data_IF_229744619993
#
_entry.id   IF_229744619993
#
_cell.length_a   1.000
_cell.length_b   1.000
_cell.length_c   1.000
_cell.angle_alpha   90.00
_cell.angle_beta   90.00
_cell.angle_gamma   90.00
#
_symmetry.space_group_name_H-M   'P 1'
#
loop_
_entity.id
_entity.type
_entity.pdbx_description
1 polymer ?
#
# COMPACT_ATOMS: atom_id res chain seq x y z
N UNK A 1 -2.42 10.82 -17.82
CA UNK A 1 -1.66 9.41 -17.54
C UNK A 1 -2.59 8.49 -17.46
N UNK A 2 -2.53 6.97 -17.93
CA UNK A 2 -3.28 5.90 -17.15
C UNK A 2 -2.53 5.19 -15.87
N UNK A 3 -1.50 5.10 -15.86
CA UNK A 3 -1.58 4.05 -15.03
C UNK A 3 -0.67 5.44 -13.76
N UNK A 4 -0.21 5.57 -12.63
CA UNK A 4 0.20 5.63 -11.37
C UNK A 4 0.50 4.99 -10.23
N UNK A 5 2.18 4.38 -9.79
CA UNK A 5 2.28 3.36 -8.84
C UNK A 5 2.56 4.57 -7.79
N UNK A 6 2.18 4.43 -6.56
CA UNK A 6 2.80 4.88 -5.78
C UNK A 6 3.90 4.06 -4.66
N UNK A 7 5.42 4.18 -4.65
CA UNK A 7 6.07 3.24 -4.08
C UNK A 7 6.51 3.40 -2.82
N UNK A 8 6.25 4.20 -2.26
CA UNK A 8 6.74 4.94 -1.11
C UNK A 8 6.63 3.58 0.38
N UNK A 9 7.46 3.68 1.10
CA UNK A 9 7.31 2.20 2.20
C UNK A 9 8.84 2.47 2.91
N UNK A 10 8.73 2.12 4.44
CA UNK A 10 9.22 1.75 4.84
C UNK A 10 9.05 1.18 5.90
N UNK A 11 10.17 -0.06 6.63
CA UNK A 11 9.86 -0.91 7.58
C UNK A 11 10.71 -0.96 8.46
N UNK A 12 12.15 -0.47 8.03
CA UNK A 12 13.38 -0.60 9.24
C UNK A 12 14.33 0.07 8.08
N UNK A 13 15.42 1.04 8.85
CA UNK A 13 16.59 1.38 8.34
C UNK A 13 17.28 1.74 9.40
N UNK A 14 18.71 2.14 9.18
CA UNK A 14 19.92 2.49 10.05
C UNK A 14 18.64 3.22 11.40
N UNK A 15 19.14 2.39 12.88
CA UNK A 15 18.03 3.55 13.88
C UNK A 15 16.86 2.70 14.00
N UNK A 16 15.98 2.15 13.33
CA UNK A 16 14.71 1.99 13.04
C UNK A 16 14.49 0.79 12.69
N UNK A 17 13.86 -0.06 13.53
CA UNK A 17 13.40 -1.40 13.63
C UNK A 17 11.90 -1.76 13.84
N UNK A 18 11.23 -2.66 13.24
CA UNK A 18 9.58 -2.76 13.68
C UNK A 18 9.72 -3.44 15.11
N UNK A 19 9.03 -2.96 15.76
CA UNK A 19 8.47 -3.34 17.16
C UNK A 19 7.90 -4.37 17.47
N UNK A 20 8.66 -5.48 18.46
CA UNK A 20 8.49 -6.74 18.47
C UNK A 20 6.94 -6.87 19.53
N UNK A 21 7.38 -5.89 20.58
CA UNK A 21 6.73 -5.85 22.16
C UNK A 21 5.94 -4.17 22.16
N UNK A 22 5.45 -4.24 23.20
CA UNK A 22 4.79 -2.79 23.35
C UNK A 22 5.82 -1.89 23.99
N UNK A 23 6.42 -2.67 24.69
CA UNK A 23 7.46 -1.54 25.40
C UNK A 23 8.70 -1.05 24.69
N UNK A 24 8.51 -1.78 23.52
CA UNK A 24 9.36 -1.15 22.16
C UNK A 24 9.13 0.06 21.70
N UNK A 25 7.86 0.11 21.59
CA UNK A 25 7.11 1.63 20.72
C UNK A 25 7.72 2.99 22.07
N UNK A 26 7.71 3.66 20.26
CA UNK A 26 8.20 5.16 20.75
C UNK A 26 7.90 6.16 20.06
N UNK A 27 7.66 7.38 20.42
CA UNK A 27 7.01 8.33 19.12
C UNK A 27 7.77 8.43 18.02
N UNK A 28 8.78 8.30 17.87
CA UNK A 28 10.26 9.41 17.01
C UNK A 28 9.77 7.60 15.45
N UNK A 29 9.79 6.93 15.93
CA UNK A 29 9.83 5.44 14.46
C UNK A 29 8.02 5.24 14.51
N UNK A 30 7.09 5.83 15.19
CA UNK A 30 5.50 5.54 14.87
C UNK A 30 5.76 6.97 13.95
N UNK A 31 5.88 8.20 14.29
CA UNK A 31 5.56 9.32 13.28
C UNK A 31 6.85 8.92 11.75
N UNK A 32 7.61 8.37 11.96
CA UNK A 32 8.59 8.66 10.68
C UNK A 32 8.12 7.64 10.11
N UNK A 33 7.44 6.29 10.06
CA UNK A 33 7.07 5.34 9.61
C UNK A 33 5.61 5.35 9.05
N UNK A 34 4.42 5.96 9.72
CA UNK A 34 3.34 6.44 9.40
C UNK A 34 3.40 7.81 8.38
N UNK A 35 4.42 8.47 8.80
CA UNK A 35 4.63 9.86 7.54
C UNK A 35 5.05 9.19 6.04
N UNK A 36 5.78 8.37 6.09
CA UNK A 36 6.71 7.64 4.81
C UNK A 36 5.36 6.76 4.42
N UNK A 37 4.43 5.80 4.61
CA UNK A 37 4.09 5.24 4.91
C UNK A 37 2.46 4.83 4.31
N UNK A 38 1.75 6.33 4.91
CA UNK A 38 0.48 6.93 5.17
C UNK A 38 0.64 8.13 4.65
N UNK A 39 0.67 8.98 4.97
CA UNK A 39 0.60 10.65 4.76
C UNK A 39 1.48 11.14 3.48
N UNK A 40 2.65 10.79 2.87
CA UNK A 40 3.45 10.98 1.93
C UNK A 40 2.41 10.21 0.78
N UNK A 41 2.03 9.08 0.60
CA UNK A 41 0.89 8.48 -0.59
C UNK A 41 -0.12 9.47 -0.56
N UNK A 42 -0.78 10.10 0.97
CA UNK A 42 -1.90 10.88 0.61
C UNK A 42 -1.47 12.42 -0.10
N UNK A 43 -0.27 12.84 0.17
CA UNK A 43 0.29 14.15 -0.62
C UNK A 43 0.11 13.88 -1.98
N UNK A 44 0.68 12.99 -2.57
CA UNK A 44 0.85 12.48 -3.73
C UNK A 44 -0.44 12.75 -4.20
N UNK A 45 -1.73 11.72 -3.46
CA UNK A 45 -2.57 11.84 -4.00
C UNK A 45 -3.51 12.96 -4.44
N UNK A 46 -3.03 13.79 -3.54
CA UNK A 46 -3.48 15.42 -3.47
C UNK A 46 -3.03 16.14 -4.41
N UNK A 47 -1.48 16.08 -4.55
CA UNK A 47 -0.98 16.69 -5.58
C UNK A 47 -1.56 16.41 -7.03
N UNK A 48 -1.69 15.50 -7.16
CA UNK A 48 -2.51 14.76 -8.52
C UNK A 48 -3.85 15.25 -9.05
N UNK A 49 -4.39 15.10 -8.11
CA UNK A 49 -6.20 14.97 -8.35
C UNK A 49 -6.77 16.53 -9.47
N UNK A 50 -5.87 17.82 -9.42
CA UNK A 50 -6.21 18.52 -9.73
C UNK A 50 -5.69 18.33 -11.78
N UNK A 51 -4.59 17.49 -11.49
CA UNK A 51 -4.40 17.12 -13.16
C UNK A 51 -5.34 16.03 -13.81
N UNK A 52 -5.81 15.30 -12.26
CA UNK A 52 -6.32 14.00 -13.48
C UNK A 52 -8.19 14.26 -13.20
N UNK A 53 -8.38 15.37 -12.66
CA UNK A 53 -9.73 15.69 -12.73
C UNK A 53 -10.20 16.33 -14.11
N UNK A 54 -9.04 16.81 -14.99
CA UNK A 54 -9.30 17.25 -16.17
C UNK A 54 -8.64 15.94 -17.37
N UNK A 55 -8.46 14.85 -16.62
CA UNK A 55 -7.94 13.72 -17.52
C UNK A 55 -9.20 13.21 -18.44
N UNK A 56 -9.30 12.92 -19.38
CA UNK A 56 -9.80 12.03 -20.37
C UNK A 56 -10.36 10.97 -20.41
N UNK A 57 -9.05 10.37 -20.00
CA UNK A 57 -8.78 8.81 -20.47
C UNK A 57 -8.89 7.67 -18.53
N UNK A 58 -9.55 7.12 -18.89
CA UNK A 58 -8.89 6.34 -17.32
C UNK A 58 -7.64 6.01 -16.86
N UNK A 59 -8.02 6.40 -15.23
CA UNK A 59 -6.46 6.22 -14.98
C UNK A 59 -6.56 5.56 -13.55
N UNK A 60 -5.79 4.75 -13.34
CA UNK A 60 -5.85 3.90 -12.10
C UNK A 60 -4.10 4.34 -11.00
N UNK A 61 -4.83 4.79 -10.00
CA UNK A 61 -3.82 5.37 -8.95
C UNK A 61 -3.31 3.98 -7.90
N UNK A 62 -2.45 3.17 -7.94
CA UNK A 62 -2.05 2.47 -7.31
C UNK A 62 -0.96 2.82 -5.78
N UNK A 63 -1.25 1.95 -4.89
CA UNK A 63 -0.36 2.18 -3.80
C UNK A 63 0.14 0.99 -3.57
N UNK A 64 1.13 0.40 -2.78
CA UNK A 64 1.71 -0.65 -2.01
C UNK A 64 1.37 -0.66 -0.81
N UNK A 65 0.21 -1.38 -0.62
CA UNK A 65 -0.22 -1.84 0.63
C UNK A 65 0.22 -2.66 1.40
N UNK A 66 -0.23 -3.55 2.68
CA UNK A 66 0.50 -5.14 3.19
C UNK A 66 -0.65 -5.68 3.57
N UNK A 67 -0.67 -7.13 3.98
CA UNK A 67 -1.72 -7.60 4.33
C UNK A 67 -1.54 -7.68 6.11
N UNK A 68 -0.50 -6.68 6.79
CA UNK A 68 -0.57 -6.32 8.08
C UNK A 68 -1.66 -5.67 8.56
N UNK A 69 -1.59 -4.32 7.19
CA UNK A 69 -2.50 -3.37 7.67
C UNK A 69 -3.79 -3.53 7.41
N UNK A 70 -4.51 -5.00 7.80
CA UNK A 70 -5.93 -5.21 7.55
C UNK A 70 -5.95 -5.55 9.18
N UNK A 71 -7.05 -4.84 10.33
CA UNK A 71 -7.07 -5.19 11.53
C UNK A 71 -7.65 -6.34 11.82
N UNK A 72 -8.33 -7.23 10.91
CA UNK A 72 -9.08 -8.31 11.30
C UNK A 72 -8.10 -9.57 11.12
N UNK A 73 -7.06 -9.49 10.24
CA UNK A 73 -6.47 -10.36 10.06
C UNK A 73 -4.77 -10.25 11.19
N UNK A 74 -4.76 -9.64 12.12
CA UNK A 74 -3.76 -9.50 13.20
C UNK A 74 -4.05 -10.05 14.41
N UNK A 75 -3.17 -11.62 14.00
CA UNK A 75 -3.47 -12.47 15.19
C UNK A 75 -1.70 -12.28 15.94
N UNK A 76 -0.96 -12.11 14.92
CA UNK A 76 0.56 -12.85 15.39
C UNK A 76 0.64 -10.63 16.19
N UNK A 77 0.33 -9.70 16.35
CA UNK A 77 0.72 -8.79 17.04
C UNK A 77 2.00 -8.21 16.28
N UNK A 78 2.94 -7.58 16.61
CA UNK A 78 4.24 -6.38 16.66
C UNK A 78 4.21 -5.45 15.32
N UNK A 79 5.39 -4.87 14.85
CA UNK A 79 5.33 -4.10 14.01
C UNK A 79 4.06 -3.14 14.67
N UNK A 80 3.83 -2.49 15.22
CA UNK A 80 3.03 -1.72 15.83
C UNK A 80 3.02 -0.09 14.60
N UNK A 81 4.21 0.37 14.78
CA UNK A 81 4.32 1.01 13.42
C UNK A 81 3.87 1.04 12.47
N UNK A 82 4.51 -0.46 11.94
CA UNK A 82 4.03 -0.33 10.41
C UNK A 82 2.85 -1.10 10.01
N UNK A 83 1.71 -1.57 10.70
CA UNK A 83 0.67 -2.15 10.88
C UNK A 83 -0.15 -1.20 11.30
N UNK A 84 0.21 0.08 12.05
CA UNK A 84 -0.71 1.30 11.90
C UNK A 84 -0.38 2.08 10.57
N UNK A 85 0.77 2.34 10.37
CA UNK A 85 0.71 2.93 8.96
C UNK A 85 -0.09 2.47 7.68
N UNK A 86 -0.11 1.27 7.79
CA UNK A 86 -0.39 0.43 6.30
C UNK A 86 -1.99 0.49 6.56
N UNK A 87 -3.06 0.59 7.91
CA UNK A 87 -4.40 0.54 7.74
C UNK A 87 -4.54 2.01 7.89
N UNK A 88 -3.68 3.07 8.39
CA UNK A 88 -4.00 4.23 8.06
C UNK A 88 -3.96 4.67 6.43
N UNK A 89 -2.96 4.42 5.79
CA UNK A 89 -2.92 4.13 4.13
C UNK A 89 -3.88 4.03 3.58
N UNK A 90 -4.84 2.56 3.79
CA UNK A 90 -5.58 1.91 3.35
C UNK A 90 -7.15 2.81 3.68
N UNK A 91 -7.33 3.48 4.91
CA UNK A 91 -8.06 4.33 5.35
C UNK A 91 -8.48 5.84 4.61
N UNK A 92 -7.16 6.64 4.99
CA UNK A 92 -6.71 7.58 4.02
C UNK A 92 -7.10 7.67 2.36
N UNK A 93 -6.52 6.56 1.59
CA UNK A 93 -6.96 6.51 0.25
C UNK A 93 -8.38 5.99 -0.20
N UNK A 94 -9.08 4.98 0.78
CA UNK A 94 -10.54 5.02 0.61
C UNK A 94 -10.94 6.37 0.68
N UNK A 95 -10.73 6.84 1.82
CA UNK A 95 -11.56 8.16 1.98
C UNK A 95 -10.73 9.24 1.03
N UNK A 96 -10.13 8.97 -0.10
CA UNK A 96 -9.56 9.99 -1.07
C UNK A 96 -10.39 9.61 -2.56
N UNK A 97 -10.53 8.13 -2.45
CA UNK A 97 -11.06 7.33 -3.71
C UNK A 97 -12.11 7.87 -3.49
N UNK A 98 -13.61 8.05 -2.39
CA UNK A 98 -15.02 8.34 -2.42
C UNK A 98 -14.67 10.19 -3.15
N UNK A 99 -14.35 10.71 -2.76
CA UNK A 99 -14.04 12.17 -2.95
C UNK A 99 -13.63 11.96 -4.74
N UNK A 100 -12.57 11.54 -4.93
CA UNK A 100 -12.28 11.27 -6.88
C UNK A 100 -13.30 10.89 -7.02
N UNK A 101 -13.76 9.80 -7.23
CA UNK A 101 -15.89 8.82 -7.70
C UNK A 101 -16.43 10.38 -8.26
N UNK A 102 -16.49 11.57 -7.05
CA UNK A 102 -17.57 12.68 -7.39
C UNK A 102 -16.76 13.47 -8.15
N UNK A 103 -15.18 14.26 -8.15
CA UNK A 103 -15.08 15.33 -9.34
C UNK A 103 -13.63 14.53 -10.09
N UNK A 104 -13.49 13.37 -10.11
CA UNK A 104 -12.51 12.48 -11.41
C UNK A 104 -13.01 11.35 -11.39
N UNK A 105 -14.09 11.24 -11.84
CA UNK A 105 -14.95 9.71 -12.08
C UNK A 105 -14.20 8.35 -13.04
N UNK A 106 -13.26 9.48 -13.73
CA UNK A 106 -12.21 8.18 -14.05
C UNK A 106 -11.13 8.07 -13.94
N UNK A 107 -10.85 8.05 -12.34
CA UNK A 107 -10.12 7.48 -11.66
C UNK A 107 -10.52 6.34 -10.95
N UNK A 108 -10.12 5.22 -10.68
CA UNK A 108 -9.87 4.49 -9.68
C UNK A 108 -8.52 4.04 -8.93
N UNK A 109 -8.79 3.52 -7.42
CA UNK A 109 -7.67 3.40 -6.82
C UNK A 109 -7.47 2.04 -6.37
N UNK A 110 -5.85 1.57 -6.64
CA UNK A 110 -5.54 0.07 -6.09
C UNK A 110 -4.58 0.41 -5.19
N UNK A 111 -5.37 -0.55 -4.26
CA UNK A 111 -4.31 -0.83 -3.11
C UNK A 111 -4.27 -2.35 -2.90
N UNK A 112 -2.92 -2.25 -3.44
CA UNK A 112 -2.17 -3.76 -3.68
C UNK A 112 -1.57 -4.00 -2.88
N UNK A 113 -1.54 -5.38 -2.24
CA UNK A 113 -1.13 -5.91 -1.31
C UNK A 113 0.38 -7.41 -2.36
N UNK A 114 1.65 -6.69 -2.51
CA UNK A 114 2.46 -7.78 -3.05
C UNK A 114 2.90 -8.82 -2.53
N UNK A 115 2.25 -9.41 -1.12
CA UNK A 115 2.79 -10.61 -0.69
C UNK A 115 4.55 -10.11 -0.50
N UNK A 116 5.16 -10.94 -0.18
CA UNK A 116 6.78 -10.71 0.27
C UNK A 116 7.43 -10.41 -0.92
N UNK A 117 8.14 -9.66 -1.13
CA UNK A 117 8.51 -9.54 -2.74
C UNK A 117 10.37 -9.41 -1.87
N UNK A 118 11.17 -9.98 -2.66
CA UNK A 118 12.53 -10.38 -2.71
C UNK A 118 12.83 -8.28 -3.05
N UNK A 119 13.27 -7.94 -1.71
CA UNK A 119 13.33 -6.63 -1.96
C UNK A 119 14.45 -5.88 -0.46
N UNK A 120 14.75 -4.77 -0.58
CA UNK A 120 15.88 -4.72 0.53
C UNK A 120 14.77 -4.25 1.82
N UNK A 121 13.77 -3.97 1.49
CA UNK A 121 12.61 -3.91 3.03
C UNK A 121 12.17 -5.23 3.49
N UNK A 122 12.21 -6.35 2.48
CA UNK A 122 12.36 -7.42 3.28
C UNK A 122 13.04 -8.20 3.51
N UNK A 123 14.25 -7.75 3.19
CA UNK A 123 15.30 -8.61 3.34
C UNK A 123 15.50 -9.59 4.51
N UNK A 124 15.81 -8.31 5.91
CA UNK A 124 15.80 -9.18 7.44
C UNK A 124 15.06 -10.05 7.94
N UNK A 125 13.78 -10.31 6.84
CA UNK A 125 12.24 -10.59 7.64
C UNK A 125 12.30 -11.92 6.69
N UNK A 126 13.23 -12.20 5.78
CA UNK A 126 12.86 -13.37 5.06
C UNK A 126 13.19 -15.17 5.84
N UNK A 127 14.24 -14.93 6.66
CA UNK A 127 14.64 -15.95 7.07
C UNK A 127 13.72 -17.05 6.95
N UNK A 128 12.71 -16.91 7.82
CA UNK A 128 11.54 -17.79 7.54
C UNK A 128 10.33 -17.78 6.89
N UNK A 129 10.35 -17.30 5.84
CA UNK A 129 9.53 -17.05 4.91
C UNK A 129 9.94 -18.45 3.36
N UNK A 130 8.68 -19.54 3.23
CA UNK A 130 8.79 -20.17 2.62
C UNK A 130 9.31 -19.89 0.65
N UNK A 131 10.00 -20.82 0.27
CA UNK A 131 10.77 -20.07 -1.51
C UNK A 131 9.11 -19.66 -1.96
N UNK A 132 8.42 -20.67 -1.57
CA UNK A 132 7.30 -20.43 -2.62
C UNK A 132 6.41 -19.09 -2.58
N UNK A 133 6.77 -18.35 -1.14
CA UNK A 133 5.78 -17.16 -0.26
C UNK A 133 6.78 -16.01 -1.01
N UNK A 134 8.44 -16.28 -1.50
CA UNK A 134 8.94 -15.01 -1.55
C UNK A 134 9.12 -14.97 -2.97
N UNK A 135 8.50 -13.57 -3.46
CA UNK A 135 8.32 -13.28 -4.61
C UNK A 135 9.24 -12.50 -5.44
N UNK A 136 9.68 -12.66 -6.69
CA UNK A 136 10.93 -11.36 -7.45
C UNK A 136 10.08 -10.28 -7.60
N UNK A 137 10.53 -9.55 -7.52
CA UNK A 137 10.20 -8.39 -7.98
C UNK A 137 9.33 -7.86 -9.30
N UNK A 138 10.22 -8.74 -10.45
CA UNK A 138 9.60 -8.82 -11.41
C UNK A 138 8.35 -9.83 -11.89
N UNK A 139 8.40 -10.45 -11.19
CA UNK A 139 6.77 -11.18 -10.78
C UNK A 139 5.78 -10.30 -10.16
N UNK A 140 6.03 -10.00 -9.14
CA UNK A 140 4.92 -9.01 -8.36
C UNK A 140 4.80 -7.92 -9.42
N UNK A 141 5.55 -6.81 -10.34
CA UNK A 141 5.60 -6.28 -11.45
C UNK A 141 4.41 -6.64 -12.61
N UNK A 142 4.84 -7.51 -12.90
CA UNK A 142 3.56 -8.57 -13.82
C UNK A 142 2.26 -8.41 -13.45
N UNK A 143 2.15 -8.83 -12.19
CA UNK A 143 1.33 -9.39 -11.58
C UNK A 143 -0.39 -7.88 -11.30
N UNK A 144 0.82 -6.73 -10.91
CA UNK A 144 0.21 -5.57 -10.73
C UNK A 144 -0.87 -5.15 -11.72
N UNK A 145 0.40 -5.15 -13.43
CA UNK A 145 0.26 -4.53 -14.58
C UNK A 145 -0.91 -5.42 -15.00
N UNK A 146 -1.03 -6.52 -14.68
CA UNK A 146 -2.07 -7.27 -14.89
C UNK A 146 -3.51 -7.13 -14.50
N UNK A 147 -3.60 -6.51 -13.36
CA UNK A 147 -4.31 -6.16 -12.27
C UNK A 147 -5.13 -5.09 -12.40
N UNK A 148 -4.17 -3.91 -12.75
CA UNK A 148 -4.61 -2.74 -13.18
C UNK A 148 -5.32 -2.97 -14.10
N UNK A 149 -5.59 -3.81 -15.33
CA UNK A 149 -6.28 -3.92 -16.22
C UNK A 149 -7.54 -4.38 -15.89
N UNK A 150 -7.96 -5.02 -15.27
CA UNK A 150 -9.11 -6.13 -14.89
C UNK A 150 -9.55 -5.12 -13.74
N UNK A 151 -9.89 -3.85 -13.35
CA UNK A 151 -10.35 -3.91 -12.21
C UNK A 151 -11.74 -3.93 -12.49
N UNK A 152 -12.59 -3.56 -11.42
CA UNK A 152 -14.11 -3.67 -11.53
C UNK A 152 -14.24 -1.93 -11.38
N UNK A 153 -15.18 -1.85 -12.69
CA UNK A 153 -14.98 -0.35 -12.83
C UNK A 153 -16.13 0.40 -12.02
N UNK A 154 -17.14 0.16 -11.39
CA UNK A 154 -18.05 0.28 -10.13
C UNK A 154 -17.46 0.57 -8.94
N UNK A 155 -16.20 -0.13 -8.70
CA UNK A 155 -15.61 0.12 -7.57
C UNK A 155 -14.50 1.30 -7.81
N UNK A 156 -14.68 2.52 -6.62
CA UNK A 156 -13.87 3.35 -7.15
C UNK A 156 -12.33 3.01 -5.82
N UNK A 157 -12.23 2.04 -5.56
CA UNK A 157 -11.04 1.32 -5.07
C UNK A 157 -11.16 0.00 -4.19
N UNK A 158 -9.71 -0.93 -4.96
CA UNK A 158 -9.82 -2.20 -4.66
C UNK A 158 -9.15 -2.58 -3.51
N UNK A 159 -8.89 -3.30 -2.76
CA UNK A 159 -7.82 -3.72 -1.93
C UNK A 159 -7.52 -5.54 -3.04
N UNK A 160 -6.97 -5.58 -3.35
CA UNK A 160 -6.38 -6.56 -3.96
C UNK A 160 -4.40 -7.26 -3.81
N UNK A 161 -4.46 -8.38 -3.25
CA UNK A 161 -3.46 -9.11 -4.10
C UNK A 161 -3.05 -9.84 -5.17
N UNK A 162 -1.97 -10.44 -5.33
CA UNK A 162 -1.90 -10.96 -6.91
C UNK A 162 -3.04 -11.78 -6.80
N UNK A 163 -3.68 -12.76 -6.06
CA UNK A 163 -4.60 -13.97 -5.69
C UNK A 163 -6.31 -13.10 -6.25
N UNK A 164 -6.21 -11.61 -6.49
CA UNK A 164 -7.26 -11.32 -6.15
C UNK A 164 -8.22 -11.69 -5.23
N UNK A 165 -7.74 -11.99 -3.92
CA UNK A 165 -8.37 -11.90 -2.55
C UNK A 165 -8.45 -10.27 -1.88
N UNK A 166 -9.41 -10.10 -1.29
CA UNK A 166 -9.79 -8.88 -0.54
C UNK A 166 -9.16 -8.52 0.10
N UNK A 167 -7.95 -8.29 0.95
CA UNK A 167 -7.79 -7.94 2.28
C UNK A 167 -8.65 -7.41 3.17
#
# INVERSE_FOLDING_TARGET
>A
FDRITICNGILHHEGLSPEKRLENTSIVPLETVMRINAFVPLLWVKALKPLLKVNKKPCVITALSARVGSIGDNERGGWYAYRASKAALNMLLKTAALEYRREAKLVQFLLFHPGTTDSPLSKPFQKNISPTNLFTPEFVASQLMRLQGDLKPDLPIQFLDWLRTQG
#
